data_IF_566756009265
#
_entry.id   IF_566756009265
#
_cell.length_a   1.000
_cell.length_b   1.000
_cell.length_c   1.000
_cell.angle_alpha   90.00
_cell.angle_beta   90.00
_cell.angle_gamma   90.00
#
_symmetry.space_group_name_H-M   'P 1'
#
loop_
_entity.id
_entity.type
_entity.pdbx_description
1 polymer ?
2 non-polymer ?
3 non-polymer ?
4 water ?
#
# COMPACT_ATOMS: atom_id res chain seq x y z
N UNK A 1 20.19 17.00 5.43
CA UNK A 1 19.71 17.67 4.23
C UNK A 1 18.56 16.91 3.59
N UNK A 2 18.41 15.64 3.96
CA UNK A 2 17.22 14.89 3.57
C UNK A 2 16.01 15.53 4.25
N UNK A 3 16.23 16.04 5.47
CA UNK A 3 15.22 16.78 6.20
C UNK A 3 14.71 17.96 5.37
N UNK A 4 15.63 18.73 4.81
CA UNK A 4 15.29 19.91 4.02
C UNK A 4 14.55 19.52 2.74
N UNK A 5 14.88 18.35 2.20
CA UNK A 5 14.19 17.82 1.03
C UNK A 5 12.73 17.55 1.35
N UNK A 6 12.47 16.96 2.52
CA UNK A 6 11.10 16.70 2.93
C UNK A 6 10.36 18.00 3.21
N UNK A 7 11.08 19.00 3.72
CA UNK A 7 10.48 20.31 3.96
C UNK A 7 10.02 20.98 2.66
N UNK A 8 10.81 20.85 1.61
CA UNK A 8 10.46 21.40 0.30
C UNK A 8 9.23 20.69 -0.26
N UNK A 9 9.18 19.38 -0.04
CA UNK A 9 8.08 18.58 -0.54
C UNK A 9 6.78 19.00 0.11
N UNK A 10 6.87 19.40 1.37
CA UNK A 10 5.67 19.76 2.14
C UNK A 10 5.15 21.13 1.74
N UNK A 11 6.05 22.04 1.35
CA UNK A 11 5.65 23.32 0.82
C UNK A 11 4.89 23.11 -0.48
N UNK A 12 5.49 22.30 -1.34
CA UNK A 12 4.86 21.96 -2.61
C UNK A 12 3.50 21.32 -2.35
N UNK A 13 3.47 20.36 -1.42
CA UNK A 13 2.23 19.69 -1.10
C UNK A 13 1.16 20.64 -0.56
N UNK A 14 1.59 21.66 0.17
CA UNK A 14 0.66 22.64 0.73
C UNK A 14 -0.01 23.46 -0.36
N UNK A 15 0.74 23.81 -1.40
CA UNK A 15 0.16 24.59 -2.49
C UNK A 15 -0.65 23.71 -3.45
N UNK A 16 -0.40 22.40 -3.41
CA UNK A 16 -1.18 21.43 -4.19
C UNK A 16 -2.53 21.05 -3.55
N UNK A 17 -2.63 21.13 -2.23
CA UNK A 17 -3.81 20.66 -1.48
C UNK A 17 -5.18 21.20 -1.95
N UNK A 18 -5.31 22.52 -2.16
CA UNK A 18 -6.64 23.02 -2.53
C UNK A 18 -7.12 22.55 -3.89
N UNK A 19 -6.22 22.32 -4.83
CA UNK A 19 -6.68 21.94 -6.15
C UNK A 19 -7.09 20.46 -6.24
N UNK A 20 -6.80 19.67 -5.22
CA UNK A 20 -7.32 18.30 -5.19
C UNK A 20 -8.21 18.10 -3.97
N UNK A 21 -8.51 19.20 -3.29
CA UNK A 21 -9.36 19.15 -2.10
C UNK A 21 -8.84 18.25 -1.00
N UNK A 22 -7.52 18.12 -0.90
CA UNK A 22 -6.93 17.29 0.15
C UNK A 22 -6.99 17.99 1.50
N UNK A 23 -6.79 17.20 2.56
CA UNK A 23 -6.90 17.69 3.94
C UNK A 23 -5.58 17.60 4.69
N UNK A 24 -5.55 18.18 5.89
CA UNK A 24 -4.37 18.08 6.73
C UNK A 24 -4.01 16.62 7.02
N UNK A 25 -5.01 15.74 7.11
CA UNK A 25 -4.72 14.34 7.36
C UNK A 25 -3.93 13.76 6.20
N UNK A 26 -4.29 14.20 4.98
CA UNK A 26 -3.60 13.76 3.77
C UNK A 26 -2.16 14.22 3.75
N UNK A 27 -1.95 15.46 4.16
CA UNK A 27 -0.60 16.02 4.28
C UNK A 27 0.24 15.23 5.30
N UNK A 28 -0.37 14.86 6.42
CA UNK A 28 0.36 14.13 7.46
C UNK A 28 0.80 12.74 6.98
N UNK A 29 -0.07 12.04 6.28
CA UNK A 29 0.31 10.76 5.70
C UNK A 29 1.54 10.90 4.80
N UNK A 30 1.63 12.00 4.05
CA UNK A 30 2.79 12.22 3.19
C UNK A 30 4.09 12.41 3.97
N UNK A 31 4.08 13.30 4.98
CA UNK A 31 5.32 13.60 5.72
C UNK A 31 5.84 12.34 6.38
N UNK A 32 4.91 11.47 6.76
CA UNK A 32 5.23 10.27 7.51
C UNK A 32 5.53 9.13 6.56
N UNK A 33 5.49 9.43 5.26
CA UNK A 33 5.81 8.46 4.23
C UNK A 33 4.96 7.20 4.36
N UNK A 34 3.65 7.40 4.47
CA UNK A 34 2.69 6.33 4.53
C UNK A 34 1.96 6.21 3.18
N UNK A 35 1.27 5.08 2.94
CA UNK A 35 0.35 5.05 1.79
C UNK A 35 -0.77 6.09 1.93
N UNK A 36 -1.28 6.57 0.80
CA UNK A 36 -2.41 7.49 0.83
C UNK A 36 -3.67 6.68 1.18
N UNK A 37 -4.38 7.10 2.22
CA UNK A 37 -5.60 6.38 2.60
C UNK A 37 -6.84 6.96 1.91
N UNK A 38 -6.68 8.05 1.16
CA UNK A 38 -7.77 8.65 0.39
C UNK A 38 -7.34 8.92 -1.05
N UNK A 39 -8.31 9.03 -1.95
CA UNK A 39 -8.04 9.31 -3.37
C UNK A 39 -7.44 10.70 -3.56
N UNK A 40 -7.97 11.67 -2.81
CA UNK A 40 -7.45 13.02 -2.83
C UNK A 40 -5.97 13.06 -2.45
N UNK A 41 -5.60 12.24 -1.46
CA UNK A 41 -4.21 12.12 -1.06
C UNK A 41 -3.36 11.52 -2.17
N UNK A 42 -3.91 10.58 -2.92
CA UNK A 42 -3.23 10.08 -4.12
C UNK A 42 -3.06 11.19 -5.16
N UNK A 43 -4.11 12.00 -5.30
CA UNK A 43 -4.04 13.10 -6.26
C UNK A 43 -3.09 14.18 -5.71
N UNK A 44 -3.04 14.36 -4.39
CA UNK A 44 -2.10 15.30 -3.80
C UNK A 44 -0.69 14.87 -4.23
N UNK A 45 -0.40 13.60 -4.02
CA UNK A 45 0.90 13.06 -4.39
C UNK A 45 1.21 13.21 -5.87
N UNK A 46 0.23 13.04 -6.75
CA UNK A 46 0.44 13.26 -8.18
C UNK A 46 0.86 14.69 -8.46
N UNK A 47 0.21 15.62 -7.78
CA UNK A 47 0.45 17.05 -7.98
C UNK A 47 1.87 17.42 -7.53
N UNK A 48 2.32 16.85 -6.43
CA UNK A 48 3.69 17.06 -5.99
C UNK A 48 4.70 16.44 -6.96
N UNK A 49 4.49 15.19 -7.34
CA UNK A 49 5.42 14.51 -8.23
C UNK A 49 5.53 15.24 -9.57
N UNK A 50 4.41 15.72 -10.08
CA UNK A 50 4.39 16.47 -11.32
C UNK A 50 5.16 17.78 -11.18
N UNK A 51 5.08 18.39 -9.99
CA UNK A 51 5.85 19.60 -9.76
C UNK A 51 7.35 19.32 -9.71
N UNK A 52 7.72 18.17 -9.18
CA UNK A 52 9.11 17.72 -9.17
C UNK A 52 9.55 17.34 -10.58
N UNK A 53 8.61 16.78 -11.35
CA UNK A 53 8.92 16.35 -12.70
C UNK A 53 9.25 14.88 -12.77
N UNK A 54 9.27 14.20 -11.62
CA UNK A 54 9.51 12.76 -11.60
C UNK A 54 8.29 12.05 -12.21
N UNK A 55 7.13 12.69 -12.15
CA UNK A 55 5.95 12.23 -12.87
C UNK A 55 5.65 13.19 -14.01
N UNK A 56 5.51 12.68 -15.23
CA UNK A 56 5.31 13.56 -16.37
C UNK A 56 3.82 13.71 -16.71
N UNK A 57 3.55 14.61 -17.66
CA UNK A 57 2.21 15.00 -18.07
C UNK A 57 1.36 13.85 -18.61
N UNK A 58 1.98 12.72 -18.91
CA UNK A 58 1.22 11.52 -19.26
C UNK A 58 1.19 10.50 -18.12
N UNK A 59 1.56 10.96 -16.92
CA UNK A 59 1.43 10.13 -15.73
C UNK A 59 2.36 8.93 -15.70
N UNK A 60 3.54 9.09 -16.27
CA UNK A 60 4.55 8.03 -16.22
C UNK A 60 5.80 8.60 -15.55
N UNK A 61 6.60 7.74 -14.93
CA UNK A 61 7.79 8.21 -14.23
C UNK A 61 8.81 8.72 -15.25
N UNK A 62 9.41 9.86 -14.95
CA UNK A 62 10.43 10.48 -15.81
C UNK A 62 11.74 10.59 -15.05
N UNK A 63 12.69 9.70 -15.37
CA UNK A 63 13.92 9.60 -14.59
C UNK A 63 15.07 10.45 -15.13
N UNK A 64 14.86 11.11 -16.28
CA UNK A 64 15.85 12.05 -16.80
C UNK A 64 16.09 13.19 -15.81
N UNK A 65 17.21 13.90 -15.97
CA UNK A 65 17.64 14.91 -15.00
C UNK A 65 17.72 14.29 -13.60
N UNK A 66 18.45 13.18 -13.50
CA UNK A 66 18.53 12.38 -12.31
C UNK A 66 18.69 13.14 -11.00
N UNK A 67 19.83 13.81 -10.84
CA UNK A 67 20.17 14.48 -9.58
C UNK A 67 19.10 15.45 -9.10
N UNK A 68 18.66 16.33 -9.99
CA UNK A 68 17.67 17.35 -9.66
C UNK A 68 16.41 16.70 -9.10
N UNK A 69 16.08 15.51 -9.62
CA UNK A 69 14.90 14.76 -9.17
C UNK A 69 15.12 14.05 -7.83
N UNK A 70 16.10 13.16 -7.80
CA UNK A 70 16.37 12.34 -6.61
C UNK A 70 16.72 13.19 -5.37
N UNK A 71 17.40 14.32 -5.58
CA UNK A 71 17.79 15.17 -4.46
C UNK A 71 16.57 15.83 -3.81
N UNK A 72 15.43 15.81 -4.50
CA UNK A 72 14.18 16.32 -3.94
C UNK A 72 13.58 15.33 -2.95
N UNK A 73 14.17 14.13 -2.89
CA UNK A 73 13.70 13.09 -1.98
C UNK A 73 14.71 12.80 -0.84
N UNK A 74 15.99 12.85 -1.14
CA UNK A 74 17.01 12.39 -0.20
C UNK A 74 17.99 13.46 0.26
N UNK A 75 17.99 14.61 -0.42
CA UNK A 75 18.98 15.63 -0.17
C UNK A 75 20.26 15.34 -0.94
N UNK A 76 21.30 16.11 -0.68
CA UNK A 76 22.53 16.06 -1.48
C UNK A 76 23.50 14.92 -1.14
N UNK A 77 23.29 14.24 -0.01
CA UNK A 77 24.21 13.19 0.43
C UNK A 77 24.46 12.09 -0.62
N UNK A 78 25.74 11.78 -0.90
CA UNK A 78 26.14 10.86 -1.98
C UNK A 78 25.58 9.44 -1.86
N UNK A 79 25.80 8.78 -0.72
CA UNK A 79 25.36 7.39 -0.55
C UNK A 79 23.84 7.25 -0.69
N UNK A 80 23.09 8.11 0.02
CA UNK A 80 21.64 8.15 -0.08
C UNK A 80 21.20 8.44 -1.50
N UNK A 81 21.77 9.50 -2.05
CA UNK A 81 21.38 9.99 -3.37
C UNK A 81 21.54 8.91 -4.40
N UNK A 82 22.62 8.15 -4.29
CA UNK A 82 22.88 7.08 -5.23
C UNK A 82 21.75 6.06 -5.18
N UNK A 83 21.30 5.71 -3.98
CA UNK A 83 20.25 4.72 -3.80
C UNK A 83 18.93 5.15 -4.44
N UNK A 84 18.55 6.40 -4.21
CA UNK A 84 17.34 6.96 -4.81
C UNK A 84 17.38 6.84 -6.32
N UNK A 85 18.53 7.18 -6.90
CA UNK A 85 18.73 7.03 -8.33
C UNK A 85 18.40 5.62 -8.76
N UNK A 86 18.86 4.64 -7.98
CA UNK A 86 18.61 3.24 -8.32
C UNK A 86 17.14 2.91 -8.12
N UNK A 87 16.51 3.52 -7.12
CA UNK A 87 15.09 3.33 -6.86
C UNK A 87 14.26 3.85 -8.03
N UNK A 88 14.64 4.99 -8.57
CA UNK A 88 14.03 5.52 -9.76
C UNK A 88 14.05 4.55 -10.94
N UNK A 89 15.22 3.96 -11.20
CA UNK A 89 15.33 3.02 -12.31
C UNK A 89 14.52 1.75 -12.07
N UNK A 90 14.49 1.30 -10.82
CA UNK A 90 13.66 0.17 -10.46
C UNK A 90 12.17 0.47 -10.66
N UNK A 91 11.70 1.58 -10.12
CA UNK A 91 10.27 1.84 -10.03
C UNK A 91 9.68 2.35 -11.34
N UNK A 92 10.51 2.94 -12.20
CA UNK A 92 10.06 3.38 -13.52
C UNK A 92 9.59 2.21 -14.37
N UNK A 93 9.88 0.99 -13.92
CA UNK A 93 9.54 -0.20 -14.68
C UNK A 93 8.21 -0.84 -14.29
N UNK A 94 7.57 -0.39 -13.21
CA UNK A 94 6.34 -1.05 -12.78
C UNK A 94 5.18 -0.71 -13.71
N UNK A 95 4.15 -1.54 -13.71
CA UNK A 95 2.91 -1.21 -14.40
C UNK A 95 1.95 -0.41 -13.50
N UNK A 96 1.41 0.69 -14.03
CA UNK A 96 0.55 1.60 -13.27
C UNK A 96 -0.75 1.87 -14.02
N UNK A 97 -1.78 2.43 -13.34
CA UNK A 97 -3.02 2.70 -14.08
C UNK A 97 -2.94 3.97 -14.91
N UNK A 98 -3.92 4.18 -15.78
CA UNK A 98 -3.96 5.37 -16.63
C UNK A 98 -4.33 6.61 -15.81
N UNK A 99 -5.06 6.39 -14.73
CA UNK A 99 -5.39 7.46 -13.78
C UNK A 99 -4.10 7.95 -13.10
N UNK A 100 -3.78 9.24 -13.28
CA UNK A 100 -2.49 9.78 -12.83
C UNK A 100 -2.37 9.82 -11.29
N UNK A 101 -3.51 10.00 -10.63
CA UNK A 101 -3.51 10.02 -9.18
C UNK A 101 -3.13 8.63 -8.68
N UNK A 102 -3.80 7.61 -9.21
CA UNK A 102 -3.49 6.23 -8.84
C UNK A 102 -2.09 5.82 -9.34
N UNK A 103 -1.64 6.37 -10.46
CA UNK A 103 -0.29 6.06 -10.94
C UNK A 103 0.77 6.62 -10.01
N UNK A 104 0.55 7.84 -9.49
CA UNK A 104 1.48 8.46 -8.55
C UNK A 104 1.62 7.61 -7.30
N UNK A 105 0.52 7.04 -6.83
CA UNK A 105 0.57 6.22 -5.62
C UNK A 105 1.20 4.84 -5.85
N UNK A 106 1.02 4.28 -7.04
CA UNK A 106 1.66 3.02 -7.34
C UNK A 106 3.18 3.23 -7.42
N UNK A 107 3.62 4.35 -7.98
CA UNK A 107 5.03 4.72 -7.91
C UNK A 107 5.50 4.93 -6.46
N UNK A 108 4.68 5.61 -5.65
CA UNK A 108 5.01 5.88 -4.26
C UNK A 108 5.15 4.62 -3.42
N UNK A 109 4.27 3.65 -3.68
CA UNK A 109 4.40 2.33 -3.10
C UNK A 109 5.76 1.73 -3.42
N UNK A 110 6.17 1.86 -4.68
CA UNK A 110 7.45 1.30 -5.11
C UNK A 110 8.62 2.02 -4.40
N UNK A 111 8.52 3.35 -4.38
CA UNK A 111 9.51 4.17 -3.70
C UNK A 111 9.70 3.75 -2.24
N UNK A 112 8.60 3.66 -1.51
CA UNK A 112 8.65 3.32 -0.10
C UNK A 112 9.16 1.92 0.10
N UNK A 113 8.71 1.01 -0.77
CA UNK A 113 9.09 -0.38 -0.70
C UNK A 113 10.59 -0.54 -0.85
N UNK A 114 11.12 0.06 -1.91
CA UNK A 114 12.54 -0.02 -2.20
C UNK A 114 13.33 0.69 -1.12
N UNK A 115 12.82 1.82 -0.66
CA UNK A 115 13.49 2.60 0.37
C UNK A 115 13.62 1.80 1.67
N UNK A 116 12.64 0.96 1.97
CA UNK A 116 12.71 0.10 3.16
C UNK A 116 13.70 -1.02 2.98
N UNK A 117 13.72 -1.58 1.78
CA UNK A 117 14.66 -2.64 1.43
C UNK A 117 16.11 -2.14 1.51
N UNK A 118 16.36 -0.95 0.99
CA UNK A 118 17.71 -0.38 0.94
C UNK A 118 18.13 0.44 2.16
N UNK A 119 17.33 0.41 3.22
CA UNK A 119 17.66 1.09 4.45
C UNK A 119 17.42 2.59 4.52
N UNK A 120 16.80 3.16 3.48
CA UNK A 120 16.39 4.56 3.55
C UNK A 120 15.11 4.73 4.39
N UNK A 121 14.30 3.68 4.38
CA UNK A 121 12.96 3.65 4.97
C UNK A 121 12.12 4.89 4.70
N UNK B 1 -22.22 -16.65 -1.66
CA UNK B 1 -21.99 -17.95 -1.05
C UNK B 1 -20.60 -18.05 -0.44
N UNK B 2 -19.84 -19.04 -0.91
CA UNK B 2 -18.47 -19.25 -0.45
C UNK B 2 -17.50 -19.14 -1.63
N UNK B 3 -18.02 -19.29 -2.84
CA UNK B 3 -17.23 -19.08 -4.05
C UNK B 3 -17.51 -17.67 -4.59
N UNK B 4 -18.60 -17.08 -4.13
CA UNK B 4 -18.91 -15.69 -4.46
C UNK B 4 -17.90 -14.75 -3.82
N UNK B 5 -17.17 -15.26 -2.83
CA UNK B 5 -16.10 -14.50 -2.19
C UNK B 5 -14.83 -14.53 -3.07
N UNK B 6 -14.59 -15.66 -3.71
CA UNK B 6 -13.47 -15.81 -4.63
C UNK B 6 -13.63 -14.92 -5.86
N UNK B 7 -14.87 -14.76 -6.30
CA UNK B 7 -15.16 -13.90 -7.44
C UNK B 7 -14.83 -12.45 -7.10
N UNK B 8 -15.18 -12.05 -5.87
CA UNK B 8 -14.96 -10.68 -5.44
C UNK B 8 -13.49 -10.46 -5.17
N UNK B 9 -12.83 -11.51 -4.70
CA UNK B 9 -11.39 -11.50 -4.52
C UNK B 9 -10.68 -11.16 -5.83
N UNK B 10 -11.00 -11.91 -6.87
CA UNK B 10 -10.44 -11.65 -8.19
C UNK B 10 -10.81 -10.26 -8.69
N UNK B 11 -12.05 -9.88 -8.48
CA UNK B 11 -12.52 -8.58 -8.92
C UNK B 11 -11.81 -7.44 -8.17
N UNK B 12 -11.55 -7.66 -6.88
CA UNK B 12 -10.80 -6.69 -6.11
C UNK B 12 -9.36 -6.60 -6.62
N UNK B 13 -8.76 -7.76 -6.88
CA UNK B 13 -7.37 -7.82 -7.32
C UNK B 13 -7.17 -7.16 -8.67
N UNK B 14 -8.19 -7.27 -9.51
CA UNK B 14 -8.20 -6.64 -10.83
C UNK B 14 -7.81 -5.16 -10.82
N UNK B 15 -8.43 -4.36 -9.96
CA UNK B 15 -8.07 -2.96 -9.92
C UNK B 15 -6.90 -2.73 -8.97
N UNK B 16 -6.83 -3.49 -7.89
CA UNK B 16 -5.79 -3.25 -6.87
C UNK B 16 -4.36 -3.49 -7.33
N UNK B 17 -4.13 -4.50 -8.18
CA UNK B 17 -2.76 -4.81 -8.60
C UNK B 17 -2.06 -3.62 -9.28
N UNK B 18 -2.65 -3.04 -10.35
CA UNK B 18 -2.02 -1.83 -10.88
C UNK B 18 -1.98 -0.64 -9.92
N UNK B 19 -2.95 -0.50 -9.01
CA UNK B 19 -2.93 0.61 -8.08
C UNK B 19 -1.69 0.57 -7.15
N UNK B 20 -1.14 -0.62 -6.91
CA UNK B 20 -0.02 -0.73 -5.99
C UNK B 20 1.24 -1.20 -6.68
N UNK B 21 1.19 -1.35 -8.00
CA UNK B 21 2.36 -1.78 -8.76
C UNK B 21 2.70 -3.24 -8.56
N UNK B 22 1.71 -4.04 -8.18
CA UNK B 22 1.93 -5.46 -7.88
C UNK B 22 2.19 -6.27 -9.15
N UNK B 23 2.96 -7.34 -8.97
CA UNK B 23 3.28 -8.27 -10.05
C UNK B 23 2.44 -9.53 -9.93
N UNK B 24 2.55 -10.40 -10.93
CA UNK B 24 1.83 -11.67 -10.94
C UNK B 24 2.26 -12.53 -9.74
N UNK B 25 3.55 -12.48 -9.41
CA UNK B 25 4.08 -13.21 -8.26
C UNK B 25 3.41 -12.76 -6.95
N UNK B 26 3.18 -11.45 -6.81
CA UNK B 26 2.49 -10.95 -5.62
C UNK B 26 1.06 -11.51 -5.51
N UNK B 27 0.34 -11.53 -6.62
CA UNK B 27 -1.01 -12.11 -6.63
C UNK B 27 -1.01 -13.59 -6.22
N UNK B 28 -0.09 -14.37 -6.78
CA UNK B 28 0.06 -15.78 -6.43
C UNK B 28 0.21 -15.97 -4.92
N UNK B 29 1.11 -15.21 -4.32
CA UNK B 29 1.38 -15.36 -2.88
C UNK B 29 0.10 -15.15 -2.06
N UNK B 30 -0.73 -14.21 -2.50
CA UNK B 30 -1.99 -13.95 -1.81
C UNK B 30 -2.96 -15.12 -1.98
N UNK B 31 -3.09 -15.64 -3.20
CA UNK B 31 -4.07 -16.69 -3.46
C UNK B 31 -3.66 -17.99 -2.77
N UNK B 32 -2.35 -18.22 -2.65
CA UNK B 32 -1.85 -19.42 -1.98
C UNK B 32 -1.74 -19.23 -0.47
N UNK B 33 -2.10 -18.03 -0.01
CA UNK B 33 -2.14 -17.74 1.41
C UNK B 33 -0.73 -17.90 1.98
N UNK B 34 0.22 -17.31 1.26
CA UNK B 34 1.59 -17.24 1.72
C UNK B 34 1.85 -15.83 2.22
N UNK B 35 2.85 -15.66 3.08
CA UNK B 35 3.23 -14.30 3.46
C UNK B 35 3.63 -13.49 2.24
N UNK B 36 3.40 -12.19 2.26
CA UNK B 36 3.89 -11.31 1.21
C UNK B 36 5.42 -11.21 1.25
N UNK B 37 6.07 -11.40 0.11
CA UNK B 37 7.52 -11.29 0.07
C UNK B 37 7.96 -9.87 -0.36
N UNK B 38 7.00 -9.05 -0.81
CA UNK B 38 7.32 -7.68 -1.19
C UNK B 38 6.37 -6.67 -0.53
N UNK B 39 6.81 -5.42 -0.47
CA UNK B 39 6.02 -4.34 0.09
C UNK B 39 4.80 -4.09 -0.79
N UNK B 40 4.98 -4.17 -2.10
CA UNK B 40 3.84 -4.02 -2.99
C UNK B 40 2.79 -5.10 -2.72
N UNK B 41 3.24 -6.31 -2.41
CA UNK B 41 2.34 -7.41 -2.11
C UNK B 41 1.52 -7.10 -0.86
N UNK B 42 2.18 -6.46 0.09
CA UNK B 42 1.50 -6.03 1.31
C UNK B 42 0.43 -4.97 1.02
N UNK B 43 0.76 -3.95 0.25
CA UNK B 43 -0.23 -2.96 -0.16
C UNK B 43 -1.36 -3.55 -1.03
N UNK B 44 -1.03 -4.58 -1.81
CA UNK B 44 -2.05 -5.28 -2.58
C UNK B 44 -3.07 -5.92 -1.64
N UNK B 45 -2.58 -6.48 -0.54
CA UNK B 45 -3.44 -7.12 0.44
C UNK B 45 -4.33 -6.10 1.20
N UNK B 46 -3.76 -4.95 1.60
CA UNK B 46 -4.58 -3.87 2.20
C UNK B 46 -5.63 -3.36 1.22
N UNK B 47 -5.25 -3.13 -0.04
CA UNK B 47 -6.20 -2.65 -1.04
C UNK B 47 -7.37 -3.62 -1.17
N UNK B 48 -7.05 -4.90 -1.30
CA UNK B 48 -8.07 -5.92 -1.44
C UNK B 48 -8.94 -6.00 -0.17
N UNK B 49 -8.28 -6.00 0.98
CA UNK B 49 -9.02 -6.01 2.23
C UNK B 49 -9.95 -4.82 2.39
N UNK B 50 -9.54 -3.66 1.88
CA UNK B 50 -10.39 -2.48 2.04
C UNK B 50 -11.55 -2.56 1.07
N UNK B 51 -11.28 -3.02 -0.15
CA UNK B 51 -12.31 -3.11 -1.18
C UNK B 51 -13.41 -4.09 -0.78
N UNK B 52 -13.11 -5.11 0.02
CA UNK B 52 -14.16 -6.05 0.37
C UNK B 52 -14.73 -5.78 1.77
N UNK B 53 -14.28 -4.69 2.40
CA UNK B 53 -14.87 -4.20 3.64
C UNK B 53 -14.28 -4.71 4.94
N UNK B 54 -13.17 -5.43 4.85
CA UNK B 54 -12.52 -6.07 5.99
C UNK B 54 -11.55 -5.12 6.70
N UNK B 55 -10.85 -4.28 5.94
CA UNK B 55 -9.94 -3.30 6.53
C UNK B 55 -10.58 -1.92 6.40
N UNK B 56 -10.55 -1.12 7.45
CA UNK B 56 -11.19 0.20 7.33
C UNK B 56 -10.20 1.26 6.85
N UNK B 57 -10.73 2.47 6.67
CA UNK B 57 -9.97 3.58 6.15
C UNK B 57 -8.89 4.06 7.14
N UNK B 58 -8.92 3.52 8.35
CA UNK B 58 -7.88 3.83 9.34
C UNK B 58 -6.85 2.70 9.47
N UNK B 59 -6.95 1.69 8.60
CA UNK B 59 -6.00 0.59 8.61
C UNK B 59 -6.21 -0.36 9.78
N UNK B 60 -7.46 -0.45 10.22
CA UNK B 60 -7.80 -1.30 11.35
C UNK B 60 -8.86 -2.33 10.97
N UNK B 61 -8.86 -3.43 11.72
CA UNK B 61 -9.75 -4.57 11.55
C UNK B 61 -10.54 -4.79 12.85
N UNK B 62 -11.86 -4.61 12.81
CA UNK B 62 -12.65 -4.84 14.03
C UNK B 62 -13.08 -6.31 14.14
N UNK B 63 -13.77 -6.65 15.23
CA UNK B 63 -14.14 -8.05 15.47
C UNK B 63 -15.08 -8.58 14.38
N UNK B 64 -16.01 -7.73 13.92
CA UNK B 64 -17.00 -8.17 12.92
C UNK B 64 -16.35 -8.44 11.57
N UNK B 65 -15.42 -7.56 11.18
CA UNK B 65 -14.61 -7.80 10.01
C UNK B 65 -13.74 -9.06 10.20
N UNK B 66 -13.20 -9.23 11.41
CA UNK B 66 -12.39 -10.40 11.72
C UNK B 66 -13.16 -11.69 11.56
N UNK B 67 -14.39 -11.71 12.07
CA UNK B 67 -15.30 -12.83 11.92
C UNK B 67 -15.49 -13.16 10.46
N UNK B 68 -15.69 -12.12 9.65
CA UNK B 68 -15.90 -12.30 8.23
C UNK B 68 -14.63 -12.83 7.54
N UNK B 69 -13.48 -12.28 7.90
CA UNK B 69 -12.21 -12.71 7.31
C UNK B 69 -11.92 -14.16 7.69
N UNK B 70 -12.29 -14.54 8.90
CA UNK B 70 -12.03 -15.89 9.40
C UNK B 70 -12.76 -16.97 8.61
N UNK B 71 -13.85 -16.60 7.96
CA UNK B 71 -14.61 -17.58 7.16
C UNK B 71 -13.95 -17.86 5.82
N UNK B 72 -12.96 -17.04 5.44
CA UNK B 72 -12.10 -17.36 4.29
C UNK B 72 -11.27 -18.60 4.58
N UNK B 73 -11.24 -19.02 5.85
CA UNK B 73 -10.38 -20.12 6.27
C UNK B 73 -11.19 -21.30 6.80
N UNK B 74 -12.42 -21.04 7.26
CA UNK B 74 -13.31 -22.12 7.70
C UNK B 74 -14.11 -22.66 6.53
N UNK B 75 -14.22 -21.86 5.47
CA UNK B 75 -14.92 -22.27 4.26
C UNK B 75 -16.42 -22.33 4.42
N UNK B 76 -16.92 -21.62 5.42
CA UNK B 76 -18.36 -21.54 5.72
C UNK B 76 -18.96 -22.87 6.16
N UNK B 77 -18.14 -23.66 6.85
CA UNK B 77 -18.63 -24.84 7.55
C UNK B 77 -19.39 -24.38 8.79
N UNK B 78 -20.71 -24.60 8.81
CA UNK B 78 -21.59 -24.10 9.88
C UNK B 78 -21.12 -24.46 11.29
N UNK B 79 -20.60 -25.67 11.49
CA UNK B 79 -20.18 -26.09 12.82
C UNK B 79 -18.89 -25.38 13.24
N UNK B 80 -18.14 -24.88 12.26
CA UNK B 80 -16.86 -24.21 12.51
C UNK B 80 -17.03 -22.74 12.85
N UNK B 81 -18.28 -22.30 12.98
CA UNK B 81 -18.58 -20.91 13.29
C UNK B 81 -17.86 -20.46 14.56
N UNK B 82 -17.85 -21.35 15.54
CA UNK B 82 -17.21 -21.09 16.82
C UNK B 82 -15.77 -20.68 16.59
N UNK B 83 -15.08 -21.46 15.75
CA UNK B 83 -13.69 -21.24 15.41
C UNK B 83 -13.51 -19.90 14.70
N UNK B 84 -14.33 -19.63 13.70
CA UNK B 84 -14.31 -18.36 12.99
C UNK B 84 -14.43 -17.17 13.95
N UNK B 85 -15.33 -17.28 14.92
CA UNK B 85 -15.48 -16.24 15.93
C UNK B 85 -14.21 -16.06 16.74
N UNK B 86 -13.59 -17.18 17.13
CA UNK B 86 -12.37 -17.11 17.93
C UNK B 86 -11.23 -16.46 17.14
N UNK B 87 -11.04 -16.90 15.90
CA UNK B 87 -9.98 -16.36 15.05
C UNK B 87 -10.15 -14.86 14.80
N UNK B 88 -11.37 -14.46 14.42
CA UNK B 88 -11.71 -13.06 14.29
C UNK B 88 -11.41 -12.23 15.52
N UNK B 89 -11.85 -12.70 16.70
CA UNK B 89 -11.61 -11.96 17.94
C UNK B 89 -10.12 -11.86 18.21
N UNK B 90 -9.44 -12.98 18.03
CA UNK B 90 -8.01 -13.06 18.26
C UNK B 90 -7.25 -12.05 17.41
N UNK B 91 -7.49 -12.10 16.10
CA UNK B 91 -6.72 -11.30 15.16
C UNK B 91 -7.12 -9.83 15.15
N UNK B 92 -8.36 -9.53 15.52
CA UNK B 92 -8.79 -8.15 15.64
C UNK B 92 -8.08 -7.44 16.79
N UNK B 93 -7.57 -8.22 17.75
CA UNK B 93 -6.98 -7.66 18.95
C UNK B 93 -5.48 -7.36 18.86
N UNK B 94 -4.82 -7.74 17.78
CA UNK B 94 -3.38 -7.54 17.74
C UNK B 94 -3.06 -6.08 17.53
N UNK B 95 -1.83 -5.69 17.84
CA UNK B 95 -1.42 -4.31 17.64
C UNK B 95 -0.72 -4.21 16.27
N UNK B 96 -1.15 -3.24 15.46
CA UNK B 96 -0.63 -3.13 14.10
C UNK B 96 0.00 -1.76 13.85
N UNK B 97 0.98 -1.71 12.94
CA UNK B 97 1.58 -0.41 12.64
C UNK B 97 0.61 0.53 11.94
N UNK B 98 1.00 1.79 11.83
CA UNK B 98 0.20 2.83 11.21
C UNK B 98 0.17 2.73 9.69
N UNK B 99 1.28 2.28 9.11
CA UNK B 99 1.32 1.96 7.69
C UNK B 99 0.27 0.89 7.37
N UNK B 100 -0.68 1.20 6.49
CA UNK B 100 -1.83 0.32 6.22
C UNK B 100 -1.42 -1.00 5.56
N UNK B 101 -0.42 -0.94 4.69
CA UNK B 101 0.08 -2.13 4.05
C UNK B 101 0.67 -3.08 5.11
N UNK B 102 1.45 -2.53 6.03
CA UNK B 102 2.08 -3.37 7.04
C UNK B 102 1.04 -3.87 8.03
N UNK B 103 0.01 -3.08 8.29
CA UNK B 103 -1.08 -3.55 9.15
C UNK B 103 -1.81 -4.72 8.50
N UNK B 104 -2.07 -4.61 7.20
CA UNK B 104 -2.74 -5.67 6.43
C UNK B 104 -1.95 -6.99 6.49
N UNK B 105 -0.63 -6.90 6.38
CA UNK B 105 0.16 -8.12 6.47
C UNK B 105 0.29 -8.62 7.92
N UNK B 106 0.29 -7.72 8.90
CA UNK B 106 0.21 -8.15 10.30
C UNK B 106 -1.09 -8.90 10.59
N UNK B 107 -2.19 -8.42 10.01
CA UNK B 107 -3.47 -9.08 10.24
C UNK B 107 -3.48 -10.43 9.53
N UNK B 108 -3.05 -10.43 8.28
CA UNK B 108 -2.95 -11.66 7.52
C UNK B 108 -2.10 -12.74 8.18
N UNK B 109 -1.05 -12.30 8.88
CA UNK B 109 -0.14 -13.21 9.56
C UNK B 109 -0.87 -13.93 10.69
N UNK B 110 -1.61 -13.17 11.48
CA UNK B 110 -2.43 -13.72 12.53
C UNK B 110 -3.48 -14.71 12.00
N UNK B 111 -4.25 -14.30 10.99
CA UNK B 111 -5.26 -15.18 10.43
C UNK B 111 -4.64 -16.46 9.89
N UNK B 112 -3.53 -16.32 9.16
CA UNK B 112 -2.84 -17.45 8.57
C UNK B 112 -2.34 -18.39 9.66
N UNK B 113 -1.90 -17.81 10.77
CA UNK B 113 -1.37 -18.58 11.88
C UNK B 113 -2.43 -19.28 12.71
N UNK B 114 -3.54 -18.60 12.99
CA UNK B 114 -4.68 -19.21 13.68
C UNK B 114 -5.32 -20.31 12.84
N UNK B 115 -5.46 -20.07 11.55
CA UNK B 115 -5.97 -21.10 10.65
C UNK B 115 -5.11 -22.37 10.68
N UNK B 116 -3.79 -22.19 10.68
CA UNK B 116 -2.86 -23.31 10.75
C UNK B 116 -3.04 -24.06 12.07
N UNK B 117 -3.06 -23.27 13.15
CA UNK B 117 -3.18 -23.76 14.52
C UNK B 117 -4.47 -24.55 14.72
N UNK B 118 -5.55 -24.10 14.08
CA UNK B 118 -6.83 -24.81 14.15
C UNK B 118 -6.95 -25.85 13.04
N UNK B 119 -5.82 -26.16 12.43
CA UNK B 119 -5.76 -27.23 11.45
C UNK B 119 -6.61 -26.96 10.22
N UNK B 120 -6.82 -25.69 9.92
CA UNK B 120 -7.62 -25.30 8.77
C UNK B 120 -6.76 -24.96 7.56
N UNK B 121 -5.44 -24.86 7.75
CA UNK B 121 -4.59 -24.39 6.66
C UNK B 121 -3.33 -25.24 6.45
X LIG C 1 14.95 9.81 -9.59
X LIG C 1 14.52 8.88 -8.60
X LIG C 1 13.39 9.49 -7.76
X LIG C 1 12.94 8.54 -6.77
X LIG C 1 12.71 7.80 -4.51
X LIG C 1 13.52 8.69 -5.47
X LIG C 1 13.17 7.85 -3.14
X LIG C 1 12.08 7.69 -0.91
X LIG C 1 11.99 7.49 -2.42
X LIG C 1 10.82 7.31 -0.31
X LIG C 1 8.41 7.67 -0.61
X LIG C 1 9.83 8.16 -0.91
X LIG C 1 7.46 8.54 -1.25
X LIG C 1 5.78 8.23 0.41
X LIG C 1 6.66 9.24 -0.32
X LIG C 1 4.98 7.54 -0.57
X LIG D 1 -3.39 -14.55 3.77
X LIG D 1 -4.51 -14.52 3.19
X LIG D 1 -2.66 -15.56 3.86
X LIG D 1 -2.87 -13.29 4.45
X LIG D 1 -3.13 -11.99 3.68
X LIG D 1 -4.09 -11.96 2.88
X LIG D 1 -2.39 -11.02 3.98
#
# INVERSE_FOLDING_TARGET
>A
DEKEALAKLMESAESCMPEVGATDADLQEMVKKQPASTYAGKCLRACVMKNIGILDANGKLDTEAGHEKAKQYTGNDPAKLKIALEIGDTCAAITVPDDHCEAAEAYGTCFRGEAKKHGLL
>B
DEKEALAKLMESAESCMPEVGATDADLQEMVKKQPASTYAGKCLRACVMKNIGILDANGKLDTEAGHEKAKQYTGNDPAKLKIALEIGDTCAAITVPDDHCEAAEAYGTCFRGEAKKHGLL
>C hetero
1 1PE OH2 C12 C22 OH3 C13 C23 OH4 C14 C24 OH5 C15 C25 OH6 C16 C26 OH7
>D hetero
1 MLA C1 O1A O1B C2 C3 O3A O3B
#
